data_IF_022441081484
#
_entry.id   IF_022441081484
#
_cell.length_a   1.000
_cell.length_b   1.000
_cell.length_c   1.000
_cell.angle_alpha   90.00
_cell.angle_beta   90.00
_cell.angle_gamma   90.00
#
_symmetry.space_group_name_H-M   'P 1'
#
loop_
_entity.id
_entity.type
_entity.pdbx_description
1 polymer ?
#
# COMPACT_ATOMS: atom_id res chain seq x y z
N UNK A 1 1.76 31.76 35.38
CA UNK A 1 0.95 30.51 34.78
C UNK A 1 0.60 30.68 33.34
N UNK A 2 0.27 31.68 32.92
CA UNK A 2 -0.32 31.75 31.47
C UNK A 2 0.81 31.50 30.54
N UNK A 3 2.30 31.72 30.37
CA UNK A 3 3.31 32.05 29.52
C UNK A 3 3.89 30.49 30.00
N UNK A 4 3.49 29.87 30.85
CA UNK A 4 3.92 27.92 31.29
C UNK A 4 2.63 27.39 30.11
N UNK A 5 1.49 27.72 30.57
CA UNK A 5 1.02 26.65 29.62
C UNK A 5 0.89 26.94 28.16
N UNK A 6 1.65 28.13 27.40
CA UNK A 6 0.98 28.57 26.09
C UNK A 6 2.88 27.25 25.61
N UNK A 7 3.70 27.47 26.90
CA UNK A 7 5.50 26.42 26.01
C UNK A 7 4.48 25.33 26.19
N UNK A 8 3.89 24.58 27.49
CA UNK A 8 3.33 23.31 27.36
C UNK A 8 2.31 23.39 25.82
N UNK A 9 1.48 24.02 25.20
CA UNK A 9 0.69 23.25 24.33
C UNK A 9 1.53 23.69 23.32
N UNK A 10 2.99 24.13 23.03
CA UNK A 10 3.70 24.25 21.92
C UNK A 10 4.71 22.89 21.99
N UNK A 11 4.69 22.52 23.29
CA UNK A 11 5.37 21.26 23.18
C UNK A 11 4.71 19.76 22.93
N UNK A 12 3.58 20.02 23.57
CA UNK A 12 2.14 19.05 22.93
C UNK A 12 1.70 18.96 21.32
N UNK A 13 1.91 19.81 20.86
CA UNK A 13 1.78 20.42 19.59
C UNK A 13 3.17 19.72 18.62
N UNK A 14 4.65 20.29 18.81
CA UNK A 14 5.17 19.54 18.29
C UNK A 14 5.76 18.03 18.21
N UNK A 15 5.31 17.71 19.76
CA UNK A 15 5.39 16.40 19.88
C UNK A 15 4.27 15.35 19.18
N UNK A 16 2.97 15.98 19.30
CA UNK A 16 1.87 14.91 18.70
C UNK A 16 2.02 15.22 16.78
N UNK A 17 3.07 15.88 16.48
CA UNK A 17 3.62 16.54 15.38
C UNK A 17 3.96 15.42 14.84
N UNK A 18 5.48 14.92 15.81
CA UNK A 18 6.57 14.16 15.16
C UNK A 18 6.13 12.42 15.67
N UNK A 19 4.66 12.31 16.25
CA UNK A 19 4.45 10.96 16.62
C UNK A 19 3.61 10.73 14.92
N UNK A 20 3.03 11.76 14.89
CA UNK A 20 2.05 11.73 13.05
C UNK A 20 3.44 11.55 11.96
N UNK A 21 4.20 11.71 12.09
CA UNK A 21 5.10 11.77 10.89
C UNK A 21 5.98 10.41 11.38
N UNK A 22 6.29 10.07 12.47
CA UNK A 22 7.25 8.61 12.56
C UNK A 22 6.50 7.35 12.51
N UNK A 23 4.95 7.68 12.59
CA UNK A 23 4.28 6.34 12.43
C UNK A 23 3.92 6.63 10.77
N UNK A 24 3.77 7.53 10.02
CA UNK A 24 3.94 7.67 8.75
C UNK A 24 5.10 7.63 7.84
N UNK A 25 6.34 7.33 8.85
CA UNK A 25 8.22 6.69 8.33
C UNK A 25 8.53 5.48 8.84
N UNK A 26 8.00 5.14 9.93
CA UNK A 26 8.74 3.91 10.69
C UNK A 26 7.42 2.76 10.68
N UNK A 27 6.22 3.24 9.85
CA UNK A 27 5.32 2.22 9.81
C UNK A 27 4.27 2.09 8.47
N UNK A 28 4.41 3.20 7.80
CA UNK A 28 3.83 3.62 6.31
C UNK A 28 5.03 3.69 5.46
N UNK A 29 4.57 2.78 4.44
CA UNK A 29 5.06 2.90 3.18
C UNK A 29 4.57 3.98 2.05
N UNK A 30 4.96 3.69 0.98
CA UNK A 30 4.78 4.70 -0.23
C UNK A 30 3.05 4.28 -0.44
N UNK A 31 2.38 4.70 -0.78
CA UNK A 31 0.84 4.40 -1.73
C UNK A 31 1.31 4.65 -3.07
N UNK A 32 0.61 3.09 -3.31
CA UNK A 32 0.86 2.93 -4.75
C UNK A 32 -0.52 2.22 -5.09
N UNK A 33 -1.14 2.71 -6.29
CA UNK A 33 -2.22 2.45 -7.08
C UNK A 33 -2.50 1.25 -8.05
N UNK A 34 -3.04 0.18 -8.53
CA UNK A 34 -2.72 -0.51 -9.44
C UNK A 34 -4.14 -1.42 -9.21
N UNK A 35 -4.46 -1.65 -11.09
CA UNK A 35 -6.04 -2.32 -11.37
C UNK A 35 -5.37 -3.87 -12.09
N UNK A 36 -6.16 -4.59 -10.82
CA UNK A 36 -6.00 -6.59 -11.12
C UNK A 36 -5.91 -6.37 -13.09
N UNK A 37 -5.42 -6.77 -13.87
CA UNK A 37 -5.91 -6.97 -15.12
C UNK A 37 -5.77 -8.70 -15.17
N UNK A 38 -4.83 -9.24 -14.51
CA UNK A 38 -4.50 -10.83 -14.56
C UNK A 38 -4.98 -12.17 -13.40
N UNK A 39 -4.96 -12.97 -13.88
CA UNK A 39 -5.51 -14.01 -12.49
C UNK A 39 -4.01 -14.36 -11.47
N UNK A 40 -2.93 -13.37 -11.88
CA UNK A 40 -1.59 -13.88 -11.44
C UNK A 40 -1.39 -15.20 -11.50
N UNK A 41 -0.24 -15.46 -11.18
CA UNK A 41 0.49 -16.87 -11.54
C UNK A 41 0.39 -17.72 -9.87
N UNK A 42 -0.20 -18.70 -10.51
CA UNK A 42 -0.50 -19.31 -8.98
C UNK A 42 0.63 -20.43 -8.95
N UNK A 43 1.21 -20.51 -7.36
CA UNK A 43 1.98 -21.19 -6.69
C UNK A 43 1.44 -22.03 -5.74
N UNK A 44 2.06 -22.90 -5.23
CA UNK A 44 1.91 -23.86 -4.20
C UNK A 44 3.24 -23.49 -3.05
N UNK A 45 3.10 -23.56 -2.20
CA UNK A 45 3.89 -22.93 -1.22
C UNK A 45 4.12 -23.88 0.29
N UNK A 46 4.51 -24.31 1.14
CA UNK A 46 5.02 -24.97 2.42
C UNK A 46 5.71 -23.63 3.35
N UNK A 47 4.56 -23.53 4.30
CA UNK A 47 5.00 -22.95 5.61
C UNK A 47 6.26 -24.13 6.31
N UNK A 48 6.83 -23.31 7.34
CA UNK A 48 7.73 -24.24 8.33
C UNK A 48 7.41 -25.41 9.16
N UNK A 49 5.99 -25.33 8.90
CA UNK A 49 4.88 -26.59 9.32
C UNK A 49 4.45 -27.78 8.22
N UNK A 50 5.51 -27.32 7.00
CA UNK A 50 4.50 -28.23 6.27
C UNK A 50 3.33 -28.48 5.81
N UNK A 51 2.48 -27.06 6.19
CA UNK A 51 1.16 -26.41 5.54
C UNK A 51 0.67 -26.02 4.32
N UNK A 52 0.46 -26.37 3.21
CA UNK A 52 0.23 -26.18 2.24
C UNK A 52 -0.50 -25.15 1.88
N UNK A 53 -0.21 -23.71 1.49
CA UNK A 53 -0.99 -23.07 0.95
C UNK A 53 -0.63 -22.54 -0.62
N UNK A 54 -1.62 -21.90 -1.37
CA UNK A 54 -1.83 -21.63 -2.35
C UNK A 54 -1.73 -20.01 -2.81
N UNK A 55 -0.72 -19.30 -3.37
CA UNK A 55 -0.69 -18.03 -3.13
C UNK A 55 -0.48 -18.02 -5.42
N UNK A 56 -1.00 -16.18 -5.34
CA UNK A 56 -1.13 -16.30 -6.31
C UNK A 56 -0.11 -14.91 -6.78
N UNK A 57 0.58 -14.66 -7.35
CA UNK A 57 1.95 -14.04 -7.62
C UNK A 57 1.73 -13.03 -8.88
N UNK A 58 1.31 -11.44 -8.97
CA UNK A 58 1.32 -10.53 -9.52
C UNK A 58 2.34 -9.76 -9.99
N UNK A 59 2.85 -9.68 -10.71
CA UNK A 59 3.70 -8.22 -11.19
C UNK A 59 3.08 -7.06 -12.21
N UNK A 60 2.77 -6.15 -11.86
CA UNK A 60 1.36 -5.07 -12.22
C UNK A 60 2.24 -3.63 -12.22
N UNK A 61 2.15 -2.88 -13.35
CA UNK A 61 1.71 -1.38 -13.23
C UNK A 61 1.62 -1.05 -12.44
N UNK A 62 1.74 0.18 -11.16
CA UNK A 62 1.23 0.85 -10.14
C UNK A 62 1.47 2.42 -10.17
N UNK A 63 0.60 3.25 -9.75
CA UNK A 63 1.02 4.57 -9.94
C UNK A 63 0.71 5.13 -8.48
N UNK A 64 1.71 5.96 -8.06
CA UNK A 64 1.73 6.79 -7.11
C UNK A 64 0.26 8.05 -7.02
N UNK A 65 0.50 8.48 -6.18
CA UNK A 65 -0.61 9.61 -5.53
C UNK A 65 -0.44 10.69 -7.15
N UNK A 66 1.09 10.98 -7.24
CA UNK A 66 1.37 11.84 -8.55
C UNK A 66 1.29 11.25 -10.30
N UNK A 67 0.87 10.05 -10.15
CA UNK A 67 0.79 9.35 -11.56
C UNK A 67 2.21 8.58 -11.73
N UNK A 68 3.25 9.06 -10.96
CA UNK A 68 4.59 8.52 -11.21
C UNK A 68 4.82 6.59 -11.31
N UNK A 69 4.60 6.19 -12.38
CA UNK A 69 5.28 4.56 -12.42
C UNK A 69 6.13 3.73 -11.62
N UNK A 70 5.60 2.46 -11.14
CA UNK A 70 6.44 1.72 -10.27
C UNK A 70 5.63 0.76 -11.23
N UNK A 71 6.52 -0.69 -11.36
CA UNK A 71 6.07 -2.09 -11.58
C UNK A 71 6.35 -2.36 -10.01
N UNK A 72 5.76 -3.13 -10.13
CA UNK A 72 5.40 -4.05 -7.99
C UNK A 72 5.17 -5.32 -8.52
N UNK A 73 5.73 -6.15 -7.54
CA UNK A 73 5.57 -7.52 -7.59
C UNK A 73 4.66 -7.47 -5.77
N UNK A 74 3.64 -8.78 -6.05
CA UNK A 74 2.96 -8.78 -4.94
C UNK A 74 2.42 -10.23 -4.72
N UNK A 75 1.81 -11.01 -3.77
CA UNK A 75 1.50 -12.22 -3.62
C UNK A 75 0.05 -12.25 -2.84
N UNK A 76 -0.97 -12.45 -3.61
CA UNK A 76 -2.36 -12.96 -3.01
C UNK A 76 -2.52 -14.42 -2.44
N UNK A 77 -2.77 -14.13 -0.97
CA UNK A 77 -2.66 -15.60 -0.66
C UNK A 77 -4.24 -15.78 -0.47
N UNK A 78 -4.83 -15.62 -0.96
CA UNK A 78 -6.48 -16.36 -0.71
C UNK A 78 -6.88 -17.41 -1.56
N UNK A 79 -7.77 -18.24 -1.60
CA UNK A 79 -7.81 -19.44 -2.08
C UNK A 79 -8.02 -19.37 -3.55
N UNK A 80 -8.25 -17.77 -4.25
CA UNK A 80 -8.92 -17.94 -5.13
C UNK A 80 -7.88 -16.67 -6.18
N UNK A 81 -7.31 -16.53 -7.14
CA UNK A 81 -7.26 -15.24 -7.62
C UNK A 81 -7.76 -13.52 -6.74
N UNK A 82 -6.94 -12.71 -7.42
CA UNK A 82 -7.46 -11.40 -7.05
C UNK A 82 -9.07 -11.17 -7.85
N UNK A 83 -9.74 -10.40 -7.83
CA UNK A 83 -10.51 -10.52 -8.45
C UNK A 83 -10.47 -9.26 -9.94
N UNK A 84 -10.87 -9.92 -11.26
CA UNK A 84 -9.95 -8.74 -12.05
C UNK A 84 -10.98 -7.60 -11.95
N UNK A 85 -9.98 -6.69 -12.76
CA UNK A 85 -10.52 -5.11 -12.36
C UNK A 85 -10.71 -4.06 -11.35
N UNK A 86 -10.50 -4.94 -10.25
CA UNK A 86 -10.04 -4.35 -9.36
C UNK A 86 -8.99 -3.63 -8.69
N UNK A 87 -9.17 -2.37 -7.86
CA UNK A 87 -8.41 -1.64 -7.69
C UNK A 87 -7.82 -1.82 -6.16
N UNK A 88 -6.76 -1.74 -6.42
CA UNK A 88 -5.58 -2.05 -4.91
C UNK A 88 -5.15 -0.85 -4.51
N UNK A 89 -5.60 -0.80 -3.00
CA UNK A 89 -4.12 0.35 -3.02
C UNK A 89 -2.70 -0.33 -1.78
N UNK A 90 -1.86 -0.66 -2.98
CA UNK A 90 -0.22 -1.18 -1.72
C UNK A 90 0.08 0.21 -1.32
N UNK A 91 0.33 -0.53 0.04
CA UNK A 91 1.84 0.05 0.67
C UNK A 91 3.27 -0.69 0.16
N UNK A 92 3.93 0.30 -0.16
CA UNK A 92 5.26 -0.03 -0.40
C UNK A 92 6.13 0.11 0.25
N UNK A 93 7.27 -0.48 0.85
CA UNK A 93 8.83 0.06 1.07
C UNK A 93 10.13 -0.69 0.71
N UNK A 94 10.85 0.88 0.61
CA UNK A 94 11.91 0.31 -0.18
C UNK A 94 13.00 -0.40 -0.08
N UNK A 95 12.65 -1.28 1.54
CA UNK A 95 13.67 -2.56 1.63
C UNK A 95 12.86 -3.49 1.86
N UNK A 96 11.69 -3.40 1.77
CA UNK A 96 10.91 -4.52 2.12
C UNK A 96 9.82 -5.13 0.78
N UNK A 97 9.82 -3.97 0.09
CA UNK A 97 8.69 -4.63 -1.22
C UNK A 97 7.72 -4.06 -0.74
N UNK A 98 6.13 -4.73 -1.68
CA UNK A 98 5.13 -4.45 -1.10
C UNK A 98 4.92 -5.07 0.12
N UNK A 99 3.94 -4.60 1.48
CA UNK A 99 3.93 -4.87 2.61
C UNK A 99 2.86 -4.97 2.59
N UNK A 100 1.75 -4.31 2.73
CA UNK A 100 0.36 -4.72 2.04
C UNK A 100 -0.62 -3.89 1.23
N UNK A 101 -1.81 -4.55 0.72
CA UNK A 101 -2.53 -4.25 0.09
C UNK A 101 -3.96 -4.21 0.17
N UNK A 102 -4.48 -3.23 0.03
CA UNK A 102 -6.37 -3.24 0.13
C UNK A 102 -7.10 -3.22 -0.98
N UNK A 103 -8.53 -3.65 -1.15
CA UNK A 103 -9.23 -3.03 -2.44
C UNK A 103 -9.80 -1.91 -2.33
N UNK A 104 -9.59 -0.75 -3.15
CA UNK A 104 -10.16 0.41 -2.84
C UNK A 104 -11.37 0.51 -4.15
N UNK A 105 -12.13 1.58 -3.95
CA UNK A 105 -13.24 2.04 -5.05
C UNK A 105 -12.33 2.95 -5.99
N UNK A 106 -12.92 2.93 -7.15
CA UNK A 106 -11.98 4.20 -8.28
C UNK A 106 -12.43 5.64 -7.87
N UNK A 107 -13.21 5.92 -7.14
CA UNK A 107 -13.46 7.11 -6.29
C UNK A 107 -12.36 7.49 -5.09
N UNK A 108 -11.64 6.73 -5.06
CA UNK A 108 -10.66 6.52 -3.64
C UNK A 108 -9.50 6.34 -3.88
N UNK A 109 -9.16 6.67 -5.44
CA UNK A 109 -7.96 6.47 -6.02
C UNK A 109 -7.23 8.00 -6.75
N UNK A 110 -6.31 8.82 -6.31
CA UNK A 110 -5.43 10.15 -6.73
C UNK A 110 -6.03 10.13 -8.21
N UNK A 111 -6.58 11.29 -8.50
CA UNK A 111 -6.59 11.49 -9.92
C UNK A 111 -5.65 11.30 -10.68
N UNK A 112 -4.42 11.51 -10.21
CA UNK A 112 -3.76 11.28 -11.63
C UNK A 112 -3.12 10.17 -11.17
N UNK A 113 -3.32 8.87 -10.53
CA UNK A 113 -3.13 7.77 -10.26
C UNK A 113 -4.00 6.78 -11.75
N UNK A 114 -5.29 7.40 -11.36
CA UNK A 114 -6.22 7.18 -11.75
C UNK A 114 -6.48 7.29 -13.84
N UNK A 115 -6.18 8.21 -13.61
CA UNK A 115 -5.83 8.89 -15.08
C UNK A 115 -4.90 8.00 -16.02
N UNK A 116 -4.14 7.56 -15.54
CA UNK A 116 -2.97 6.88 -15.92
C UNK A 116 -3.35 4.75 -15.67
N UNK A 117 -3.86 4.68 -14.70
CA UNK A 117 -4.39 3.28 -14.48
C UNK A 117 -5.22 3.32 -15.46
N UNK A 118 -6.22 3.94 -16.21
CA UNK A 118 -7.26 4.14 -17.29
C UNK A 118 -6.75 4.15 -18.63
N UNK A 119 -5.18 4.70 -18.74
CA UNK A 119 -4.62 5.10 -20.39
C UNK A 119 -3.61 3.96 -20.23
N UNK A 120 -3.49 3.10 -19.33
CA UNK A 120 -2.49 1.75 -19.82
C UNK A 120 -3.12 0.67 -20.27
#
# INVERSE_FOLDING_TARGET
MKKFLIGLAVVVLVGFGALQIAESVIMGGDSYYVQITTDGEKTTSKDDSGNVYTQYHYELPAYDENGKSKTLDFNGFQERPLRKEAYLKLTWNEKKGVTSYEEVKEKDIPAKALTQLKGA
#
